data_IF_286441857905
#
_entry.id   IF_286441857905
#
_cell.length_a   1.000
_cell.length_b   1.000
_cell.length_c   1.000
_cell.angle_alpha   90.00
_cell.angle_beta   90.00
_cell.angle_gamma   90.00
#
_symmetry.space_group_name_H-M   'P 1'
#
loop_
_entity.id
_entity.type
_entity.pdbx_description
1 polymer ?
#
# COMPACT_ATOMS: atom_id res chain seq x y z
N UNK A 1 -3.68 10.24 10.02
CA UNK A 1 -4.32 9.39 9.13
C UNK A 1 -4.47 8.23 9.33
N UNK A 2 -5.78 7.51 8.78
CA UNK A 2 -6.73 6.21 9.57
C UNK A 2 -5.98 5.12 8.72
N UNK A 3 -5.47 5.25 7.65
CA UNK A 3 -4.75 4.05 6.34
C UNK A 3 -4.00 4.48 5.20
N UNK A 4 -3.91 3.81 4.68
CA UNK A 4 -3.08 4.32 2.98
C UNK A 4 -3.45 2.83 2.26
N UNK A 5 -3.39 3.41 1.25
CA UNK A 5 -3.24 2.29 -0.20
C UNK A 5 -2.55 2.21 -1.07
N UNK A 6 -1.92 1.06 -1.29
CA UNK A 6 -0.89 0.84 -2.42
C UNK A 6 -0.87 0.14 -3.61
N UNK A 7 -1.19 0.79 -4.69
CA UNK A 7 -2.21 0.05 -5.58
C UNK A 7 -0.81 -0.13 -7.08
N UNK A 8 -0.55 -1.40 -7.49
CA UNK A 8 0.55 -1.77 -8.58
C UNK A 8 -0.10 -2.22 -9.54
N UNK A 9 0.37 -1.43 -10.77
CA UNK A 9 0.04 -1.94 -11.97
C UNK A 9 0.75 -2.97 -12.96
N UNK A 10 0.13 -4.05 -13.42
CA UNK A 10 0.78 -5.02 -13.84
C UNK A 10 0.10 -5.14 -15.28
N UNK A 11 0.87 -6.15 -16.20
CA UNK A 11 0.26 -6.25 -17.57
C UNK A 11 -0.81 -6.99 -17.29
N UNK A 12 -1.10 -8.02 -16.05
CA UNK A 12 -2.55 -8.76 -16.61
C UNK A 12 -4.00 -8.25 -16.01
N UNK A 13 -3.57 -6.98 -14.94
CA UNK A 13 -4.07 -5.78 -14.34
C UNK A 13 -3.32 -5.42 -12.88
N UNK A 14 -4.09 -4.64 -12.10
CA UNK A 14 -3.48 -4.46 -10.94
C UNK A 14 -3.70 -4.53 -9.72
N UNK A 15 -2.90 -4.44 -8.61
CA UNK A 15 -3.44 -4.87 -7.33
C UNK A 15 -3.32 -3.61 -6.17
N UNK A 16 -4.22 -4.34 -5.61
CA UNK A 16 -4.40 -3.18 -4.38
C UNK A 16 -4.14 -3.41 -2.44
N UNK A 17 -3.11 -3.11 -2.27
CA UNK A 17 -2.64 -3.43 -1.10
C UNK A 17 -3.52 -2.08 0.09
N UNK A 18 -4.33 -2.58 0.75
CA UNK A 18 -5.01 -1.70 2.37
C UNK A 18 -4.20 -2.02 3.07
N UNK A 19 -3.66 -1.06 4.07
CA UNK A 19 -3.38 -0.65 4.98
C UNK A 19 -3.75 -0.14 6.31
N UNK A 20 -4.87 -0.43 7.40
CA UNK A 20 -5.23 0.50 8.27
C UNK A 20 -4.39 1.14 9.66
N UNK A 21 -4.42 1.66 9.79
CA UNK A 21 -3.99 2.15 11.16
C UNK A 21 -4.17 1.51 12.30
N UNK A 22 -5.65 0.72 12.54
CA UNK A 22 -5.23 -0.51 13.51
C UNK A 22 -4.45 -1.43 13.40
N UNK A 23 -3.75 -1.71 12.03
CA UNK A 23 -3.24 -3.00 11.66
C UNK A 23 -3.99 -3.81 10.64
N UNK A 24 -5.14 -3.51 10.34
CA UNK A 24 -6.05 -4.90 9.55
C UNK A 24 -5.49 -4.37 7.58
N UNK A 25 -5.03 -5.55 7.55
CA UNK A 25 -4.75 -5.03 6.31
C UNK A 25 -5.06 -6.39 5.55
N UNK A 26 -5.71 -5.59 3.77
CA UNK A 26 -6.01 -6.72 2.91
C UNK A 26 -5.33 -6.22 1.73
N UNK A 27 -5.38 -7.28 0.62
CA UNK A 27 -4.82 -7.16 -0.52
C UNK A 27 -6.05 -7.83 -1.88
N UNK A 28 -6.24 -7.07 -2.57
CA UNK A 28 -7.24 -7.29 -3.42
C UNK A 28 -6.48 -7.60 -4.98
N UNK A 29 -7.14 -8.54 -5.92
CA UNK A 29 -6.67 -8.11 -7.40
C UNK A 29 -7.83 -8.19 -8.22
N UNK A 30 -7.53 -6.98 -9.24
CA UNK A 30 -8.77 -6.58 -10.17
C UNK A 30 -8.89 -8.07 -11.32
N UNK A 31 -8.01 -9.16 -11.32
CA UNK A 31 -8.69 -9.86 -11.74
C UNK A 31 -9.17 -10.76 -10.52
N UNK A 32 -9.50 -10.65 -9.90
CA UNK A 32 -10.61 -11.45 -8.92
C UNK A 32 -9.57 -12.07 -7.41
N UNK A 33 -10.11 -12.32 -6.49
CA UNK A 33 -9.45 -12.81 -5.27
C UNK A 33 -9.23 -11.74 -4.28
N UNK A 34 -8.30 -12.32 -3.62
CA UNK A 34 -7.67 -10.86 -2.47
C UNK A 34 -6.83 -12.15 -1.29
N UNK A 35 -6.59 -11.38 -0.61
CA UNK A 35 -5.70 -11.97 0.81
C UNK A 35 -6.14 -10.83 1.31
N UNK A 36 -6.88 -11.88 3.05
CA UNK A 36 -7.51 -10.85 4.37
C UNK A 36 -6.12 -10.64 5.35
N UNK A 37 -5.15 -9.77 5.49
CA UNK A 37 -4.64 -10.53 6.63
C UNK A 37 -5.31 -10.32 8.06
N UNK A 38 -5.28 -10.74 9.38
CA UNK A 38 -5.79 -10.43 10.23
C UNK A 38 -4.96 -9.60 11.21
N UNK A 39 -5.48 -8.67 11.47
CA UNK A 39 -4.85 -8.01 12.58
C UNK A 39 -4.36 -8.61 13.85
N UNK A 40 -4.78 -10.06 14.24
CA UNK A 40 -4.51 -10.62 15.33
C UNK A 40 -3.36 -10.99 14.70
N UNK A 41 -2.59 -11.86 13.44
CA UNK A 41 -1.28 -11.28 13.53
C UNK A 41 -0.06 -10.75 13.58
N UNK A 42 0.18 -10.45 14.64
CA UNK A 42 1.36 -9.32 14.99
C UNK A 42 2.66 -8.47 13.96
N UNK A 43 3.16 -9.55 12.81
CA UNK A 43 4.07 -9.06 12.26
C UNK A 43 3.51 -8.28 10.59
N UNK A 44 1.94 -8.85 10.17
CA UNK A 44 1.19 -7.78 9.61
C UNK A 44 0.93 -6.70 10.21
N UNK A 45 0.08 -7.09 11.46
CA UNK A 45 -0.13 -5.31 11.56
C UNK A 45 0.45 -4.65 12.30
N UNK A 46 2.02 -5.21 12.60
CA UNK A 46 3.11 -4.05 12.81
C UNK A 46 3.52 -3.60 11.54
N UNK A 47 3.62 -4.33 10.43
CA UNK A 47 4.13 -3.59 9.55
C UNK A 47 3.15 -2.68 8.45
N UNK A 48 2.06 -3.10 8.83
CA UNK A 48 0.90 -2.16 8.63
C UNK A 48 0.65 -0.78 9.11
N UNK A 49 0.96 -0.82 10.28
CA UNK A 49 1.06 0.83 11.29
C UNK A 49 2.14 1.24 11.04
N UNK A 50 3.41 0.70 10.52
CA UNK A 50 4.76 1.41 10.44
C UNK A 50 4.77 1.48 9.40
N UNK A 51 3.69 0.94 7.84
CA UNK A 51 2.73 2.01 6.36
C UNK A 51 2.71 2.77 6.90
N UNK A 52 1.80 3.01 7.53
CA UNK A 52 0.61 4.11 7.62
C UNK A 52 1.45 5.25 8.60
N UNK A 53 2.25 5.08 9.57
CA UNK A 53 3.14 5.82 9.97
C UNK A 53 4.06 6.57 9.25
N UNK A 54 5.05 5.68 8.45
CA UNK A 54 5.31 6.58 7.29
C UNK A 54 4.69 7.04 6.12
N UNK A 55 3.47 7.34 6.10
CA UNK A 55 3.00 7.73 4.83
C UNK A 55 2.41 9.02 5.57
N UNK A 56 2.42 9.27 6.81
CA UNK A 56 2.04 10.55 7.42
C UNK A 56 3.04 11.73 7.27
N UNK A 57 4.46 11.06 6.98
CA UNK A 57 5.40 12.17 6.09
C UNK A 57 4.87 12.49 5.16
N UNK A 58 4.04 11.89 4.41
CA UNK A 58 4.23 12.46 3.16
C UNK A 58 2.79 13.26 2.97
N UNK A 59 1.92 13.89 3.85
CA UNK A 59 0.89 14.18 3.62
C UNK A 59 0.48 15.66 3.30
N UNK A 60 1.95 16.93 3.83
CA UNK A 60 2.11 18.21 3.13
C UNK A 60 2.46 17.96 2.13
N UNK A 61 2.77 16.83 1.46
CA UNK A 61 3.59 16.96 0.33
C UNK A 61 2.36 16.30 -0.90
N UNK A 62 1.60 15.81 -0.43
CA UNK A 62 0.85 14.95 -1.41
C UNK A 62 -0.23 16.15 -1.96
N UNK A 63 -1.03 16.09 -3.02
CA UNK A 63 -2.44 16.97 -3.49
C UNK A 63 -3.41 16.02 -3.35
N UNK A 64 -4.47 17.15 -3.08
CA UNK A 64 -5.76 16.42 -2.84
C UNK A 64 -5.98 16.10 -4.47
N UNK A 65 -6.76 15.34 -4.41
CA UNK A 65 -7.16 14.17 -5.74
C UNK A 65 -8.46 13.39 -5.44
N UNK A 66 -9.73 13.96 -6.38
CA UNK A 66 -10.41 13.33 -6.31
C UNK A 66 -10.70 12.11 -7.58
N UNK A 67 -9.99 12.09 -8.18
CA UNK A 67 -10.00 11.26 -9.41
C UNK A 67 -8.97 9.91 -9.15
N UNK A 68 -9.36 9.16 -9.53
CA UNK A 68 -8.47 7.62 -9.16
C UNK A 68 -8.35 6.75 -10.32
N UNK A 69 -7.82 7.05 -11.73
CA UNK A 69 -7.50 5.98 -12.72
C UNK A 69 -6.65 4.93 -12.40
N UNK A 70 -7.51 3.85 -13.31
CA UNK A 70 -6.03 2.27 -13.16
C UNK A 70 -4.93 3.02 -13.25
N UNK A 71 -4.10 2.63 -12.61
CA UNK A 71 -2.70 2.66 -12.20
C UNK A 71 -2.14 2.04 -13.48
N UNK A 72 -1.30 2.89 -14.27
CA UNK A 72 -0.27 2.07 -15.36
C UNK A 72 0.67 0.94 -14.46
N UNK A 73 1.01 0.40 -16.35
CA UNK A 73 1.45 -1.21 -15.85
C UNK A 73 3.37 0.01 -15.49
N UNK A 74 3.58 -0.72 -14.43
CA UNK A 74 4.91 -0.50 -14.18
C UNK A 74 4.82 1.09 -13.19
N UNK A 75 3.85 1.22 -12.78
CA UNK A 75 2.97 2.64 -11.67
C UNK A 75 2.61 1.90 -10.05
N UNK A 76 3.53 2.73 -9.12
CA UNK A 76 2.61 2.22 -8.32
C UNK A 76 1.87 3.65 -7.47
N UNK A 77 0.45 3.83 -6.95
CA UNK A 77 0.14 4.57 -6.71
C UNK A 77 -0.20 4.55 -5.07
N UNK A 78 0.21 5.43 -4.22
CA UNK A 78 -0.21 5.36 -2.90
C UNK A 78 -1.44 6.17 -2.79
N UNK A 79 -2.21 5.65 -2.13
CA UNK A 79 -3.84 6.71 -1.90
C UNK A 79 -3.72 6.68 -0.03
N UNK A 80 -3.19 8.41 0.19
CA UNK A 80 -3.88 8.57 1.74
C UNK A 80 -5.20 8.50 2.07
N UNK A 81 -5.22 7.82 2.87
CA UNK A 81 -6.75 7.71 3.50
C UNK A 81 -6.84 8.96 5.10
N UNK A 82 -7.44 10.19 5.02
CA UNK A 82 -7.13 11.09 5.82
C UNK A 82 -8.42 11.31 6.60
N UNK A 83 -8.19 12.30 7.41
CA UNK A 83 -9.83 12.95 8.11
C UNK A 83 -10.28 14.00 7.57
N UNK A 84 -9.31 14.49 6.21
CA UNK A 84 -9.93 15.61 5.79
C UNK A 84 -10.06 15.53 4.55
N UNK A 85 -9.57 14.52 4.12
CA UNK A 85 -9.80 14.28 2.26
C UNK A 85 -8.73 12.75 1.98
N UNK A 86 -8.66 12.62 0.75
CA UNK A 86 -7.87 11.73 0.06
C UNK A 86 -6.89 12.24 -0.92
N UNK A 87 -5.85 12.08 -0.42
CA UNK A 87 -4.62 12.40 -1.34
C UNK A 87 -4.22 11.26 -1.81
N UNK A 88 -3.56 11.55 -3.10
CA UNK A 88 -2.78 10.29 -3.93
C UNK A 88 -0.93 11.21 -4.30
N UNK A 89 0.03 10.58 -4.21
CA UNK A 89 0.93 10.10 -4.83
C UNK A 89 1.54 8.85 -5.92
N UNK A 90 2.03 9.50 -6.90
CA UNK A 90 2.30 8.17 -7.84
C UNK A 90 3.46 8.29 -8.34
N UNK A 91 4.23 7.35 -8.59
CA UNK A 91 5.99 6.67 -8.98
C UNK A 91 6.20 5.43 -9.64
N UNK A 92 7.22 5.57 -10.90
CA UNK A 92 7.58 4.56 -11.13
C UNK A 92 8.30 3.53 -9.87
N UNK A 93 7.86 2.14 -10.33
CA UNK A 93 7.93 0.99 -9.54
C UNK A 93 9.65 1.09 -9.82
N UNK A 94 10.03 1.05 -10.32
CA UNK A 94 11.59 0.60 -10.98
C UNK A 94 12.18 1.81 -10.21
N UNK A 95 11.75 3.28 -10.28
CA UNK A 95 12.40 4.53 -8.83
C UNK A 95 12.25 4.14 -7.86
N UNK A 96 11.09 3.55 -7.38
CA UNK A 96 10.84 3.62 -6.21
C UNK A 96 11.78 2.00 -5.41
N UNK A 97 11.89 1.45 -6.35
CA UNK A 97 12.78 -0.36 -5.86
C UNK A 97 14.44 0.63 -5.85
N UNK A 98 14.60 1.50 -7.00
CA UNK A 98 16.14 2.25 -6.79
C UNK A 98 16.45 2.88 -5.05
N UNK A 99 15.46 2.99 -4.55
CA UNK A 99 15.35 3.88 -3.18
C UNK A 99 15.86 5.38 -3.23
N UNK A 100 16.13 5.79 -4.51
CA UNK A 100 16.76 7.13 -5.10
C UNK A 100 15.20 8.24 -4.54
N UNK A 101 14.06 7.78 -4.24
CA UNK A 101 12.91 8.95 -4.36
C UNK A 101 12.28 8.81 -2.52
N UNK A 102 12.04 9.74 -2.28
CA UNK A 102 11.41 10.16 -0.85
C UNK A 102 10.69 9.17 -0.74
N UNK A 103 9.22 8.55 -1.91
CA UNK A 103 8.35 7.24 -1.47
C UNK A 103 8.79 5.98 -1.81
N UNK A 104 10.89 5.93 -1.86
CA UNK A 104 11.06 4.81 -2.13
C UNK A 104 10.76 3.89 -0.16
N UNK A 105 10.85 4.60 0.74
CA UNK A 105 10.81 3.85 1.73
C UNK A 105 8.99 3.97 1.99
N UNK A 106 8.67 4.27 1.79
CA UNK A 106 6.79 4.00 1.86
C UNK A 106 6.79 2.74 1.40
N UNK A 107 7.40 2.59 -0.23
CA UNK A 107 6.97 1.43 -1.52
C UNK A 107 7.69 -0.07 -0.42
N UNK A 108 8.99 0.61 0.45
CA UNK A 108 9.86 -0.59 0.76
C UNK A 108 8.99 -1.67 1.81
N UNK A 109 8.37 -0.21 2.49
CA UNK A 109 7.16 -1.00 3.96
C UNK A 109 5.99 -1.38 3.22
N UNK A 110 5.77 -1.10 2.15
CA UNK A 110 4.57 -1.70 1.51
C UNK A 110 4.56 -3.54 0.96
N UNK A 111 5.89 -3.41 0.69
CA UNK A 111 6.64 -5.00 0.53
C UNK A 111 6.60 -5.62 1.11
N UNK A 112 7.27 -4.85 2.36
CA UNK A 112 7.42 -5.98 3.66
C UNK A 112 6.18 -6.61 3.83
N UNK A 113 4.74 -5.67 4.20
CA UNK A 113 3.34 -6.07 4.41
C UNK A 113 3.03 -6.34 3.47
N UNK A 114 3.21 -6.63 2.51
CA UNK A 114 3.34 -8.11 1.50
C UNK A 114 3.78 -8.94 1.33
N UNK A 115 5.22 -9.20 2.37
CA UNK A 115 5.72 -10.35 2.61
C UNK A 115 4.92 -10.71 4.09
N UNK A 116 4.56 -10.22 4.51
CA UNK A 116 3.97 -10.64 5.84
C UNK A 116 2.79 -11.42 5.91
N UNK A 117 2.00 -10.60 4.40
CA UNK A 117 0.77 -11.45 4.60
C UNK A 117 1.02 -12.70 3.45
N UNK A 118 1.67 -12.82 2.81
CA UNK A 118 1.85 -14.34 2.09
C UNK A 118 2.46 -15.39 2.71
N UNK A 119 3.50 -14.59 4.05
CA UNK A 119 3.71 -15.98 4.99
C UNK A 119 2.67 -16.41 5.82
N UNK A 120 2.05 -15.41 6.22
CA UNK A 120 0.50 -16.03 6.43
C UNK A 120 -0.20 -16.73 6.30
N UNK A 121 -0.33 -16.50 4.70
CA UNK A 121 -1.09 -17.63 3.94
C UNK A 121 -0.61 -18.50 3.81
N UNK A 122 0.61 -19.17 3.87
CA UNK A 122 1.54 -20.23 3.62
C UNK A 122 1.31 -21.05 4.95
N UNK A 123 1.16 -20.11 5.98
CA UNK A 123 1.05 -20.80 7.27
C UNK A 123 -0.26 -21.13 7.26
N UNK A 124 -1.29 -20.71 6.43
CA UNK A 124 -2.76 -20.85 6.97
C UNK A 124 -2.83 -22.45 5.73
N UNK A 125 -2.24 -23.10 5.14
CA UNK A 125 -1.85 -24.01 4.04
C UNK A 125 -1.91 -25.48 5.34
#
# INVERSE_FOLDING_TARGET
MWGVMMETGYTVGFATLVSLADGTTSLYYSTGGGMLGSADYSPVADASKALVAQAENHLERSSLNNVFPLPEVGQVRFIFLTYTGISTMEAPEDILASGKNPLSRLYALGRETLTQLRLLAEKKR
#
